data_IF_800556156493
#
_entry.id   IF_800556156493
#
_cell.length_a   1.000
_cell.length_b   1.000
_cell.length_c   1.000
_cell.angle_alpha   90.00
_cell.angle_beta   90.00
_cell.angle_gamma   90.00
#
_symmetry.space_group_name_H-M   'P 1'
#
loop_
_entity.id
_entity.type
_entity.pdbx_description
1 polymer ?
#
# COMPACT_ATOMS: atom_id res chain seq x y z
N UNK A 1 10.53 39.63 -15.51
CA UNK A 1 10.22 39.17 -14.28
C UNK A 1 8.69 39.05 -13.89
N UNK A 2 8.81 37.75 -14.62
CA UNK A 2 7.08 37.34 -14.40
C UNK A 2 7.12 36.44 -13.59
N UNK A 3 5.53 36.82 -13.07
CA UNK A 3 5.25 35.85 -11.46
C UNK A 3 4.69 34.73 -12.10
N UNK A 4 5.34 33.57 -11.07
CA UNK A 4 4.81 32.16 -11.30
C UNK A 4 3.40 32.43 -10.79
N UNK A 5 2.68 32.01 -11.48
CA UNK A 5 0.84 31.18 -11.01
C UNK A 5 0.85 30.04 -10.49
N UNK A 6 1.13 30.02 -8.99
CA UNK A 6 0.63 28.98 -8.55
C UNK A 6 -0.94 28.32 -8.59
N UNK A 7 -1.22 27.61 -9.35
CA UNK A 7 -2.56 26.96 -9.94
C UNK A 7 -3.19 26.31 -8.66
N UNK A 8 -4.05 26.90 -7.88
CA UNK A 8 -4.58 26.68 -6.84
C UNK A 8 -5.27 24.94 -7.31
N UNK A 9 -5.50 23.80 -6.84
CA UNK A 9 -6.15 22.53 -6.86
C UNK A 9 -7.37 23.24 -7.36
N UNK A 10 -8.22 22.43 -8.27
CA UNK A 10 -9.26 22.85 -8.45
C UNK A 10 -10.34 22.11 -7.69
N UNK A 11 -11.79 22.88 -7.20
CA UNK A 11 -12.33 22.27 -6.16
C UNK A 11 -12.97 20.89 -6.38
N UNK A 12 -12.89 20.02 -5.48
CA UNK A 12 -12.86 18.47 -5.59
C UNK A 12 -14.77 18.80 -5.70
N UNK A 13 -15.26 18.11 -6.87
CA UNK A 13 -16.64 18.43 -6.73
C UNK A 13 -17.26 17.40 -5.59
N UNK A 14 -18.88 17.94 -5.42
CA UNK A 14 -19.76 17.55 -3.92
C UNK A 14 -19.56 16.22 -4.37
N UNK A 15 -20.09 15.57 -5.30
CA UNK A 15 -19.61 14.36 -5.64
C UNK A 15 -18.89 13.58 -5.10
N UNK A 16 -16.81 13.92 -5.76
CA UNK A 16 -16.35 13.23 -5.19
C UNK A 16 -16.36 13.27 -3.63
N UNK A 17 -16.58 14.73 -2.91
CA UNK A 17 -16.41 14.28 -1.33
C UNK A 17 -17.25 12.97 -0.58
N UNK A 18 -18.77 13.46 -0.90
CA UNK A 18 -19.32 12.22 -0.95
C UNK A 18 -18.84 11.08 -0.67
N UNK A 19 -18.07 10.71 -2.63
CA UNK A 19 -18.05 9.40 -2.32
C UNK A 19 -17.14 8.77 -1.55
N UNK A 20 -16.04 9.60 -1.31
CA UNK A 20 -14.51 10.21 -0.50
C UNK A 20 -14.88 9.27 1.27
N UNK A 21 -15.84 10.54 1.59
CA UNK A 21 -16.78 10.14 2.88
C UNK A 21 -17.45 8.61 3.05
N UNK A 22 -18.36 8.37 2.01
CA UNK A 22 -18.81 6.97 2.13
C UNK A 22 -17.88 5.57 2.26
N UNK A 23 -16.82 5.45 1.56
CA UNK A 23 -15.89 5.14 1.09
C UNK A 23 -14.95 5.05 3.05
N UNK A 24 -14.87 6.29 3.56
CA UNK A 24 -13.87 5.97 4.88
C UNK A 24 -14.73 5.48 5.71
N UNK A 25 -16.39 5.92 5.88
CA UNK A 25 -17.42 5.16 6.72
C UNK A 25 -17.49 4.16 6.40
N UNK A 26 -17.24 3.32 5.66
CA UNK A 26 -17.25 2.16 5.49
C UNK A 26 -15.89 1.28 5.66
N UNK A 27 -14.66 1.73 5.44
CA UNK A 27 -13.46 1.46 6.02
C UNK A 27 -13.92 1.54 7.76
N UNK A 28 -14.11 2.69 8.97
CA UNK A 28 -14.51 2.44 10.05
C UNK A 28 -15.50 1.83 10.28
N UNK A 29 -16.44 1.20 9.61
CA UNK A 29 -17.39 0.28 10.30
C UNK A 29 -17.03 -1.24 10.04
N UNK A 30 -16.33 -1.75 8.88
CA UNK A 30 -15.55 -2.80 8.55
C UNK A 30 -14.71 -2.82 9.69
N UNK A 31 -13.81 -1.99 9.92
CA UNK A 31 -12.67 -2.19 11.00
C UNK A 31 -12.96 -2.31 12.48
N UNK A 32 -14.53 -1.33 12.58
CA UNK A 32 -15.08 -1.52 13.99
C UNK A 32 -15.42 -2.76 14.17
N UNK A 33 -16.66 -3.56 13.05
CA UNK A 33 -17.69 -4.38 13.44
C UNK A 33 -17.65 -5.56 12.54
N UNK A 34 -16.58 -5.55 11.29
CA UNK A 34 -16.52 -6.47 10.28
C UNK A 34 -17.10 -6.35 9.84
N UNK A 35 -16.85 -7.47 8.37
CA UNK A 35 -17.61 -6.61 7.24
C UNK A 35 -18.98 -7.60 7.00
N UNK A 36 -18.78 -8.40 7.84
CA UNK A 36 -20.52 -9.29 7.79
C UNK A 36 -21.85 -8.62 8.34
N UNK A 37 -21.24 -8.13 9.68
CA UNK A 37 -22.00 -7.15 10.32
C UNK A 37 -22.40 -6.17 9.81
N UNK A 38 -21.41 -5.20 9.18
CA UNK A 38 -21.56 -4.32 8.89
C UNK A 38 -22.83 -4.44 7.36
N UNK A 39 -23.48 -3.05 7.59
CA UNK A 39 -24.59 -2.92 6.49
C UNK A 39 -25.10 -1.49 6.25
N UNK A 40 -24.94 -1.46 4.94
CA UNK A 40 -25.30 -0.29 3.66
C UNK A 40 -25.91 1.20 4.50
N UNK A 41 -26.93 0.49 5.34
CA UNK A 41 -27.46 2.23 6.09
C UNK A 41 -26.94 2.32 7.42
N UNK A 42 -25.57 1.53 8.03
CA UNK A 42 -25.01 1.44 8.87
C UNK A 42 -23.40 3.22 8.53
N UNK A 43 -23.20 2.33 7.34
CA UNK A 43 -22.27 3.29 6.45
C UNK A 43 -23.14 4.63 5.80
N UNK A 44 -24.34 4.52 5.41
CA UNK A 44 -24.78 5.91 4.76
C UNK A 44 -25.02 6.83 5.91
N UNK A 45 -25.43 6.10 7.40
CA UNK A 45 -25.58 7.19 8.97
C UNK A 45 -24.18 7.70 9.16
N UNK A 46 -23.26 7.17 9.13
CA UNK A 46 -21.75 7.04 10.07
C UNK A 46 -20.72 8.32 8.58
N UNK A 47 -21.20 8.11 7.66
CA UNK A 47 -21.34 8.81 6.39
C UNK A 47 -21.84 10.32 6.13
N UNK A 48 -22.62 10.50 6.91
CA UNK A 48 -23.70 11.35 6.73
C UNK A 48 -24.35 11.79 5.77
N UNK A 49 -24.61 11.04 4.70
CA UNK A 49 -25.31 10.75 4.07
C UNK A 49 -26.82 9.84 3.74
N UNK A 50 -27.82 10.12 3.11
CA UNK A 50 -28.77 9.34 2.73
C UNK A 50 -28.67 8.16 2.22
N UNK A 51 -29.00 6.75 2.29
CA UNK A 51 -28.91 5.88 1.38
C UNK A 51 -29.04 5.56 0.18
N UNK A 52 -30.11 6.23 -0.42
CA UNK A 52 -29.55 6.24 -1.71
C UNK A 52 -28.40 6.97 -2.58
N UNK A 53 -28.03 7.64 -1.63
CA UNK A 53 -26.47 8.30 -2.11
C UNK A 53 -25.61 7.34 -2.12
N UNK A 54 -25.36 6.52 -1.01
CA UNK A 54 -24.61 5.14 -0.99
C UNK A 54 -24.82 4.55 -1.87
N UNK A 55 -26.10 3.91 -2.29
CA UNK A 55 -26.44 3.21 -3.21
C UNK A 55 -26.34 3.64 -4.89
N UNK A 56 -26.40 5.56 -4.70
CA UNK A 56 -26.05 5.69 -6.11
C UNK A 56 -24.47 5.45 -6.79
N UNK A 57 -23.32 5.87 -5.28
CA UNK A 57 -22.28 5.47 -5.61
C UNK A 57 -21.80 3.94 -5.53
N UNK A 58 -21.90 3.21 -4.46
CA UNK A 58 -21.20 1.87 -5.00
C UNK A 58 -22.59 0.91 -4.40
N UNK A 59 -23.29 0.25 -5.36
CA UNK A 59 -24.55 -0.71 -5.55
C UNK A 59 -24.15 -1.93 -4.61
N UNK A 60 -23.27 -1.98 -3.74
CA UNK A 60 -23.19 -3.32 -3.02
C UNK A 60 -22.21 -3.10 -1.88
N UNK A 61 -21.89 -3.72 -0.82
CA UNK A 61 -21.25 -3.60 0.36
C UNK A 61 -20.29 -4.10 -0.25
N UNK A 62 -19.79 -5.28 -1.26
CA UNK A 62 -18.98 -5.94 -2.30
C UNK A 62 -18.42 -4.75 -2.93
N UNK A 63 -18.91 -4.14 -3.76
CA UNK A 63 -18.45 -2.89 -4.80
C UNK A 63 -17.61 -1.56 -3.61
N UNK A 64 -18.14 -1.59 -2.61
CA UNK A 64 -17.25 -1.03 -1.79
C UNK A 64 -15.90 -1.25 -1.17
N UNK A 65 -15.63 -2.74 -0.63
CA UNK A 65 -14.86 -3.49 -0.44
C UNK A 65 -13.91 -3.66 -1.52
N UNK A 66 -14.53 -3.65 -3.02
CA UNK A 66 -13.26 -3.85 -3.82
C UNK A 66 -13.10 -2.59 -4.26
N UNK A 67 -13.81 -1.44 -4.13
CA UNK A 67 -13.01 -0.60 -4.12
C UNK A 67 -11.78 0.14 -2.63
N UNK A 68 -12.13 -0.36 -1.61
CA UNK A 68 -11.24 -0.55 -0.41
C UNK A 68 -9.85 -0.89 -0.95
N UNK A 69 -10.14 -2.33 -1.90
CA UNK A 69 -9.05 -2.76 -1.95
C UNK A 69 -8.14 -2.22 -3.22
N UNK A 70 -8.89 -1.86 -3.89
CA UNK A 70 -8.01 -0.95 -5.55
C UNK A 70 -7.49 -0.11 -5.15
N UNK A 71 -8.21 1.12 -4.07
CA UNK A 71 -7.20 2.09 -3.03
C UNK A 71 -6.02 1.50 -2.38
N UNK A 72 -6.22 0.41 -1.90
CA UNK A 72 -4.92 -0.35 -1.25
C UNK A 72 -3.88 -0.59 -1.70
N UNK A 73 -4.21 -1.08 -2.94
CA UNK A 73 -3.30 -1.40 -4.30
C UNK A 73 -2.35 -0.12 -4.71
N UNK A 74 -3.36 0.63 -5.33
CA UNK A 74 -3.11 2.59 -5.47
C UNK A 74 -1.93 2.78 -4.90
N UNK A 75 -2.06 2.60 -3.30
CA UNK A 75 -1.82 3.60 -2.48
C UNK A 75 0.05 2.46 -2.91
N UNK A 76 -0.23 1.20 -2.77
CA UNK A 76 1.11 0.76 -2.41
C UNK A 76 1.51 0.59 -3.45
N UNK A 77 1.67 0.82 -4.33
CA UNK A 77 2.34 1.11 -5.69
C UNK A 77 2.64 2.59 -6.48
N UNK A 78 1.83 3.52 -6.31
CA UNK A 78 1.85 5.18 -6.64
C UNK A 78 3.05 5.20 -5.80
N UNK A 79 3.71 5.17 -4.48
CA UNK A 79 4.94 5.57 -4.03
C UNK A 79 6.13 5.19 -4.09
N UNK A 80 6.39 4.31 -4.66
CA UNK A 80 7.56 3.50 -5.72
C UNK A 80 7.52 3.54 -6.69
N UNK A 81 8.29 4.95 -7.19
CA UNK A 81 8.79 5.27 -8.50
C UNK A 81 10.18 6.19 -8.66
N UNK A 82 11.02 4.70 -8.39
CA UNK A 82 12.23 4.88 -8.59
C UNK A 82 12.86 4.03 -9.59
N UNK A 83 13.26 4.48 -10.76
CA UNK A 83 13.68 4.53 -11.76
C UNK A 83 15.26 3.61 -11.81
N UNK A 84 15.38 2.47 -11.75
CA UNK A 84 16.90 2.13 -11.70
C UNK A 84 18.08 2.82 -12.36
N UNK A 85 18.67 3.44 -11.57
CA UNK A 85 20.21 4.11 -11.82
C UNK A 85 21.27 3.34 -12.21
N UNK A 86 22.14 3.68 -13.42
CA UNK A 86 23.40 2.44 -13.90
C UNK A 86 24.44 3.15 -13.07
N UNK A 87 24.30 4.85 -13.16
CA UNK A 87 25.50 5.39 -12.51
C UNK A 87 25.50 6.14 -11.04
N UNK A 88 24.39 5.21 -10.58
CA UNK A 88 24.18 5.34 -8.79
C UNK A 88 24.63 4.26 -7.86
N UNK A 89 25.22 3.86 -6.73
CA UNK A 89 25.53 3.23 -5.62
C UNK A 89 23.73 1.94 -5.57
N UNK A 90 23.95 1.20 -5.61
CA UNK A 90 23.07 -0.29 -5.62
C UNK A 90 22.44 0.10 -4.09
N UNK A 91 23.37 0.25 -3.21
CA UNK A 91 22.57 0.46 -1.78
C UNK A 91 21.98 1.62 -2.05
N UNK A 92 22.05 2.89 -2.05
CA UNK A 92 21.81 4.24 -1.96
C UNK A 92 20.39 3.95 -2.85
N UNK A 93 20.20 3.69 -3.91
CA UNK A 93 19.00 3.10 -4.59
C UNK A 93 17.96 2.20 -4.19
N UNK A 94 18.48 1.37 -3.59
CA UNK A 94 17.35 0.53 -2.86
C UNK A 94 16.97 1.16 -0.99
N UNK A 95 18.18 1.57 -0.56
CA UNK A 95 17.67 2.51 0.73
C UNK A 95 16.73 3.49 0.30
N UNK A 96 16.58 3.98 -0.33
CA UNK A 96 15.51 5.20 -0.76
C UNK A 96 14.35 4.61 -1.08
N UNK A 97 14.15 3.16 -2.30
CA UNK A 97 13.05 2.57 -2.61
C UNK A 97 12.29 1.62 -0.77
N UNK A 98 13.47 1.46 0.32
CA UNK A 98 12.88 0.96 1.37
C UNK A 98 12.44 2.34 2.31
N UNK A 99 12.81 3.47 2.13
CA UNK A 99 12.61 4.37 3.00
C UNK A 99 10.95 4.85 2.39
N UNK A 100 10.96 4.92 0.82
CA UNK A 100 9.18 4.93 0.58
C UNK A 100 8.51 3.79 1.02
N UNK A 101 8.79 2.72 1.05
CA UNK A 101 7.78 1.65 1.74
C UNK A 101 7.81 1.56 2.98
N UNK A 102 8.55 1.98 4.18
CA UNK A 102 8.24 2.13 5.52
C UNK A 102 7.39 3.34 5.61
N UNK A 103 7.38 4.66 4.68
CA UNK A 103 7.02 5.87 4.95
C UNK A 103 5.51 5.56 4.62
N UNK A 104 5.15 4.89 3.76
CA UNK A 104 3.77 3.97 3.18
C UNK A 104 3.47 3.40 4.71
N UNK A 105 3.75 2.40 5.01
CA UNK A 105 3.75 1.72 6.08
C UNK A 105 3.55 2.73 7.42
N UNK A 106 3.94 3.54 7.67
CA UNK A 106 3.84 4.60 8.47
C UNK A 106 2.15 5.33 8.70
N UNK A 107 1.60 5.18 6.91
CA UNK A 107 0.51 6.04 7.16
C UNK A 107 -0.50 5.23 7.64
N UNK A 108 -1.56 5.79 8.60
CA UNK A 108 -2.57 5.06 9.52
C UNK A 108 -3.73 4.70 8.71
N UNK A 109 -3.63 5.27 7.49
CA UNK A 109 -5.06 4.90 6.72
C UNK A 109 -4.43 4.00 5.56
N UNK A 110 -3.53 3.94 5.19
CA UNK A 110 -2.85 2.33 4.82
C UNK A 110 -3.18 1.11 5.47
N UNK A 111 -2.56 1.29 6.88
CA UNK A 111 -2.70 0.24 7.63
C UNK A 111 -3.95 -0.39 7.97
N UNK A 112 -4.85 1.22 8.13
CA UNK A 112 -6.61 1.04 8.12
C UNK A 112 -7.16 -0.08 7.01
N UNK A 113 -6.95 0.51 5.89
CA UNK A 113 -7.20 0.11 4.97
C UNK A 113 -6.91 -1.75 4.05
N UNK A 114 -5.31 -1.84 4.87
CA UNK A 114 -4.29 -3.12 5.02
C UNK A 114 -5.35 -4.14 5.94
N UNK A 115 -5.76 -3.78 7.11
CA UNK A 115 -6.40 -4.59 8.05
C UNK A 115 -7.63 -4.60 7.78
N UNK A 116 -8.59 -4.35 7.05
CA UNK A 116 -9.98 -4.12 6.46
C UNK A 116 -10.08 -5.73 5.51
N UNK A 117 -9.20 -5.28 4.74
CA UNK A 117 -8.66 -6.13 3.20
C UNK A 117 -8.03 -7.92 4.15
N UNK A 118 -7.11 -7.44 4.53
CA UNK A 118 -6.79 -8.79 5.66
C UNK A 118 -8.08 -9.77 6.21
N UNK A 119 -8.69 -8.55 7.29
CA UNK A 119 -9.52 -9.68 7.91
C UNK A 119 -10.29 -10.06 7.33
N UNK A 120 -10.75 -9.51 6.32
CA UNK A 120 -11.73 -10.53 5.26
C UNK A 120 -11.10 -11.15 4.13
N UNK A 121 -10.19 -11.14 3.77
CA UNK A 121 -9.63 -12.16 3.50
C UNK A 121 -9.41 -13.52 3.95
N UNK A 122 -9.19 -13.58 5.46
CA UNK A 122 -9.10 -14.27 6.27
C UNK A 122 -10.36 -15.53 6.63
N UNK A 123 -11.14 -14.60 6.54
CA UNK A 123 -12.32 -15.58 6.30
C UNK A 123 -13.01 -15.75 5.44
N UNK A 124 -12.50 -15.56 3.96
CA UNK A 124 -13.21 -15.57 2.70
C UNK A 124 -11.81 -15.81 1.85
N UNK A 125 -11.54 -17.02 1.79
CA UNK A 125 -10.24 -17.47 0.95
C UNK A 125 -11.17 -17.28 -0.96
N UNK A 126 -11.93 -17.11 -1.08
CA UNK A 126 -12.48 -16.72 -2.60
C UNK A 126 -12.59 -15.21 -2.56
N UNK A 127 -12.89 -14.31 -1.51
CA UNK A 127 -13.01 -13.13 -1.78
C UNK A 127 -11.09 -12.80 -1.56
N UNK A 128 -10.10 -13.20 -1.35
CA UNK A 128 -8.55 -13.58 -1.47
C UNK A 128 -8.01 -13.39 -2.80
N UNK A 129 -8.50 -14.81 -3.24
CA UNK A 129 -8.30 -15.30 -4.87
C UNK A 129 -8.78 -13.86 -5.81
N UNK A 130 -9.96 -13.51 -5.62
CA UNK A 130 -11.07 -12.52 -6.32
C UNK A 130 -10.00 -11.06 -6.15
N UNK A 131 -9.09 -10.92 -5.01
CA UNK A 131 -8.74 -9.34 -4.81
C UNK A 131 -7.06 -9.87 -5.77
N UNK A 132 -6.42 -11.01 -5.46
CA UNK A 132 -5.30 -11.08 -6.33
C UNK A 132 -5.60 -11.12 -7.51
N UNK A 133 -6.22 -11.92 -8.46
CA UNK A 133 -7.10 -11.38 -9.60
C UNK A 133 -7.28 -10.19 -10.05
N UNK A 134 -7.57 -9.45 -9.67
CA UNK A 134 -7.93 -8.12 -10.29
C UNK A 134 -6.48 -7.07 -9.62
N UNK A 135 -5.64 -7.58 -8.78
CA UNK A 135 -4.70 -7.05 -8.72
C UNK A 135 -3.26 -7.00 -9.87
N UNK A 136 -3.71 -8.23 -10.79
CA UNK A 136 -3.58 -8.20 -12.04
C UNK A 136 -2.13 -8.49 -12.60
N UNK A 137 -0.99 -9.15 -11.90
CA UNK A 137 0.28 -9.07 -12.18
C UNK A 137 1.06 -7.49 -12.35
N UNK A 138 0.56 -6.96 -11.74
CA UNK A 138 1.20 -5.86 -12.08
C UNK A 138 2.72 -5.86 -10.75
N UNK A 139 3.79 -5.72 -11.64
CA UNK A 139 5.27 -6.04 -11.07
C UNK A 139 5.01 -4.79 -9.61
N UNK A 140 5.50 -5.41 -8.16
CA UNK A 140 5.58 -3.98 -7.59
C UNK A 140 7.35 -3.74 -7.83
N UNK A 141 6.94 -2.05 -7.44
CA UNK A 141 8.77 -1.38 -7.90
C UNK A 141 9.88 -2.12 -7.38
N UNK A 142 9.81 -2.61 -5.86
CA UNK A 142 11.23 -3.23 -6.03
C UNK A 142 11.22 -4.62 -6.71
N UNK A 143 10.60 -5.08 -6.90
CA UNK A 143 11.16 -6.47 -8.20
C UNK A 143 11.00 -5.66 -9.48
N UNK A 144 10.54 -4.65 -10.62
CA UNK A 144 11.36 -4.11 -11.14
C UNK A 144 12.92 -3.45 -11.28
N UNK A 145 13.21 -2.63 -10.00
CA UNK A 145 14.43 -2.67 -9.68
C UNK A 145 15.29 -3.80 -9.82
N UNK A 146 15.24 -4.39 -9.29
CA UNK A 146 15.58 -5.78 -9.02
C UNK A 146 15.90 -6.10 -10.46
N UNK A 147 14.99 -6.75 -11.49
CA UNK A 147 14.81 -6.92 -12.64
C UNK A 147 16.23 -5.81 -13.58
N UNK A 148 15.94 -4.77 -13.64
CA UNK A 148 16.79 -3.74 -13.70
C UNK A 148 18.48 -3.71 -13.29
N UNK A 149 18.49 -4.17 -12.11
CA UNK A 149 19.92 -4.24 -11.91
C UNK A 149 20.12 -5.38 -11.97
N UNK A 150 19.84 -6.28 -12.31
CA UNK A 150 20.24 -7.94 -12.72
C UNK A 150 20.10 -7.76 -14.37
N UNK A 151 19.66 -7.28 -14.90
CA UNK A 151 20.02 -7.07 -16.23
C UNK A 151 21.99 -5.89 -16.65
N UNK A 152 21.61 -4.84 -15.62
CA UNK A 152 23.07 -4.05 -16.13
C UNK A 152 24.26 -4.64 -15.35
N UNK A 153 23.63 -6.64 -14.89
CA UNK A 153 24.55 -7.37 -14.68
C UNK A 153 25.69 -6.66 -13.04
N UNK A 154 24.82 -5.98 -12.25
CA UNK A 154 24.89 -5.78 -10.79
C UNK A 154 24.92 -6.52 -9.84
N UNK A 155 23.82 -7.45 -10.22
CA UNK A 155 23.22 -8.61 -9.29
C UNK A 155 23.74 -9.92 -10.01
N UNK A 156 24.11 -10.96 -8.45
CA UNK A 156 23.95 -12.60 -9.17
C UNK A 156 23.14 -12.91 -9.87
N UNK A 157 22.83 -14.07 -10.53
CA UNK A 157 21.86 -14.48 -11.29
C UNK A 157 20.96 -14.79 -9.81
N UNK A 158 19.52 -14.37 -10.18
CA UNK A 158 18.81 -14.33 -8.74
C UNK A 158 17.46 -14.11 -9.57
N UNK A 159 16.18 -15.23 -9.02
CA UNK A 159 14.95 -14.77 -9.20
C UNK A 159 14.67 -13.13 -8.40
N UNK A 160 13.90 -12.68 -9.27
CA UNK A 160 13.77 -11.09 -8.95
C UNK A 160 12.50 -11.13 -8.34
N UNK A 161 11.31 -12.05 -8.76
CA UNK A 161 10.47 -11.81 -7.40
C UNK A 161 10.56 -12.41 -6.30
N UNK A 162 10.97 -13.88 -6.37
CA UNK A 162 11.68 -14.39 -5.10
C UNK A 162 12.51 -13.67 -3.94
N UNK A 163 13.57 -12.77 -4.68
CA UNK A 163 14.59 -11.82 -4.18
C UNK A 163 13.94 -10.68 -3.48
N UNK A 164 12.87 -9.83 -3.77
CA UNK A 164 12.16 -8.89 -3.63
C UNK A 164 10.84 -9.27 -2.02
N UNK A 165 10.61 -10.21 -2.32
CA UNK A 165 9.60 -11.31 -1.14
C UNK A 165 10.28 -11.31 -0.31
N UNK A 166 11.91 -11.60 -0.53
CA UNK A 166 13.00 -11.48 0.70
C UNK A 166 12.68 -10.12 1.27
N UNK A 167 13.29 -9.35 0.68
CA UNK A 167 13.87 -7.85 1.12
C UNK A 167 12.62 -6.92 1.96
N UNK A 168 11.45 -7.36 0.91
CA UNK A 168 9.88 -6.88 1.53
C UNK A 168 9.82 -7.87 2.96
N UNK A 169 9.92 -8.57 3.26
CA UNK A 169 9.60 -9.78 4.15
C UNK A 169 10.55 -8.94 5.39
N UNK A 170 11.62 -8.52 5.00
CA UNK A 170 12.88 -8.23 6.65
C UNK A 170 11.62 -7.13 6.71
N UNK A 171 11.59 -5.90 5.73
CA UNK A 171 10.88 -4.93 6.27
C UNK A 171 9.28 -5.17 6.95
N UNK A 172 8.47 -5.76 6.13
CA UNK A 172 7.17 -5.81 6.89
C UNK A 172 7.26 -6.67 8.15
N UNK A 173 8.08 -7.89 8.58
CA UNK A 173 8.03 -8.32 9.63
C UNK A 173 8.37 -7.43 10.91
N UNK A 174 9.03 -5.93 11.26
CA UNK A 174 9.19 -5.11 12.02
C UNK A 174 8.41 -3.92 11.37
N UNK A 175 7.87 -3.50 10.74
CA UNK A 175 7.02 -2.34 10.13
C UNK A 175 5.86 -2.62 9.51
N UNK A 176 4.73 -3.75 9.25
CA UNK A 176 3.64 -4.54 9.15
C UNK A 176 3.09 -4.95 10.15
N UNK A 177 3.91 -6.12 10.40
CA UNK A 177 2.57 -7.25 10.71
C UNK A 177 2.47 -6.69 12.13
N UNK A 178 3.40 -6.32 13.17
CA UNK A 178 2.87 -5.85 14.48
C UNK A 178 2.07 -4.65 14.36
N UNK A 179 2.12 -3.74 13.61
CA UNK A 179 0.94 -2.98 13.06
C UNK A 179 -0.52 -3.94 12.90
N UNK A 180 -0.73 -4.53 12.30
CA UNK A 180 -1.91 -5.72 11.98
C UNK A 180 -2.03 -6.35 12.90
N UNK A 181 -1.38 -7.37 13.77
CA UNK A 181 -1.64 -8.28 14.66
C UNK A 181 -1.80 -7.93 16.00
N UNK A 182 -0.89 -6.97 16.22
CA UNK A 182 -0.69 -6.61 17.52
C UNK A 182 -1.40 -4.96 17.90
N UNK A 183 -1.81 -3.98 17.27
CA UNK A 183 -1.41 -2.91 17.44
C UNK A 183 -0.87 -2.12 17.13
N UNK A 184 0.78 -2.56 17.34
CA UNK A 184 1.98 -1.48 17.87
C UNK A 184 1.93 -0.60 16.95
N UNK A 185 2.23 0.59 17.64
CA UNK A 185 2.58 2.20 17.14
C UNK A 185 3.38 1.78 15.95
N UNK A 186 3.41 2.75 15.23
CA UNK A 186 4.47 2.99 13.68
C UNK A 186 5.91 2.90 14.23
N UNK A 187 6.87 2.49 14.27
CA UNK A 187 8.03 2.32 14.23
C UNK A 187 8.71 3.74 14.30
N UNK A 188 9.21 4.47 15.52
CA UNK A 188 10.25 4.90 15.30
C UNK A 188 11.12 5.86 13.97
N UNK A 189 11.22 6.88 13.60
CA UNK A 189 12.43 6.91 12.32
C UNK A 189 13.62 6.46 12.59
N UNK A 190 14.82 6.13 13.75
CA UNK A 190 15.93 5.63 13.90
C UNK A 190 15.48 4.01 13.63
N UNK A 191 14.46 3.94 14.13
CA UNK A 191 14.15 2.24 13.93
C UNK A 191 13.55 1.58 12.42
N UNK A 192 13.20 2.77 11.65
CA UNK A 192 13.06 2.87 10.11
C UNK A 192 13.91 2.88 9.47
N UNK A 193 15.02 3.68 9.72
CA UNK A 193 16.47 3.83 9.49
C UNK A 193 16.82 2.71 9.17
N UNK A 194 17.33 1.57 10.77
CA UNK A 194 17.82 0.36 11.24
C UNK A 194 17.27 -0.54 10.30
N UNK A 195 16.20 -0.64 10.29
CA UNK A 195 15.43 -1.82 9.39
C UNK A 195 15.88 -1.58 7.84
N UNK A 196 15.68 -0.62 7.40
CA UNK A 196 15.87 -0.29 6.07
C UNK A 196 17.45 -0.67 6.17
N UNK A 197 18.38 0.10 6.44
CA UNK A 197 19.84 -0.16 6.33
C UNK A 197 20.10 -1.67 6.56
N UNK A 198 19.69 -2.40 7.54
CA UNK A 198 19.93 -4.11 7.81
C UNK A 198 19.33 -4.83 7.25
N UNK A 199 18.27 -4.32 6.25
CA UNK A 199 17.53 -5.30 4.93
C UNK A 199 18.45 -5.13 3.82
N UNK A 200 18.66 -3.75 3.61
CA UNK A 200 19.36 -3.01 1.99
C UNK A 200 21.24 -4.16 2.35
N UNK A 201 21.69 -4.13 3.34
CA UNK A 201 22.81 -5.02 3.88
C UNK A 201 23.14 -6.53 3.76
N UNK A 202 22.12 -6.75 3.91
CA UNK A 202 21.68 -8.31 3.78
C UNK A 202 21.40 -8.50 2.67
N UNK A 203 20.38 -7.93 2.25
CA UNK A 203 20.16 -8.38 0.77
C UNK A 203 21.55 -8.05 -0.46
N UNK A 204 22.25 -7.04 -0.38
CA UNK A 204 23.67 -6.76 -1.13
C UNK A 204 24.09 -7.35 -0.68
N UNK A 205 24.51 -7.66 0.54
CA UNK A 205 25.55 -8.62 1.01
C UNK A 205 25.38 -10.56 0.21
N UNK A 206 24.10 -10.94 0.23
CA UNK A 206 23.74 -11.86 -0.41
C UNK A 206 23.95 -12.09 -2.16
N UNK A 207 23.15 -10.78 -2.57
CA UNK A 207 23.19 -10.36 -4.04
C UNK A 207 23.65 -9.71 -4.95
N UNK A 208 24.77 -8.90 -4.72
CA UNK A 208 25.61 -7.78 -5.17
C UNK A 208 26.85 -8.87 -5.84
N UNK A 209 27.13 -8.30 -7.04
CA UNK A 209 28.27 -8.61 -7.70
C UNK A 209 29.36 -7.65 -7.10
N UNK A 210 30.62 -8.55 -6.79
CA UNK A 210 31.99 -7.61 -6.37
C UNK A 210 32.45 -6.75 -7.40
#
# INVERSE_FOLDING_TARGET
MCPISKSSPAPQRLTDRKRLAILQAAIDEFRGNGFEATSMDRIAATAGVSKRTVYNHFPSKDALFAEILVQLWEKSTALIDLTYRPDRPLREQLLELLRQKLRMLDDANFIDLARVAIAETIHSPERAQSMVARMGGKEEGVTIWIRAALADGRLKPLDPVFAAHQIQGLVKSFAFWPQITLGAPPLSKDMQEQVAASAVDMFLGCYAKD
#
